data_IF_559489965898
#
_entry.id   IF_559489965898
#
_cell.length_a   1.000
_cell.length_b   1.000
_cell.length_c   1.000
_cell.angle_alpha   90.00
_cell.angle_beta   90.00
_cell.angle_gamma   90.00
#
_symmetry.space_group_name_H-M   'P 1'
#
loop_
_entity.id
_entity.type
_entity.pdbx_description
1 polymer ?
#
# COMPACT_ATOMS: atom_id res chain seq x y z
N UNK A 1 21.28 2.21 -11.37
CA UNK A 1 19.70 2.17 -10.82
C UNK A 1 20.10 0.91 -9.44
N UNK A 2 20.42 1.11 -8.21
CA UNK A 2 20.81 0.59 -7.61
C UNK A 2 19.42 -0.58 -6.69
N UNK A 3 19.73 -1.77 -7.34
CA UNK A 3 18.52 -2.95 -7.03
C UNK A 3 18.09 -2.36 -5.47
N UNK A 4 16.79 -2.36 -5.56
CA UNK A 4 16.76 -2.15 -3.70
C UNK A 4 16.99 -4.12 -3.24
N UNK A 5 18.04 -3.85 -2.42
CA UNK A 5 18.22 -4.89 -2.00
C UNK A 5 16.92 -5.12 -1.19
N UNK A 6 16.37 -6.82 -0.93
CA UNK A 6 15.51 -7.48 -0.61
C UNK A 6 14.96 -7.28 0.68
N UNK A 7 16.45 -7.30 1.88
CA UNK A 7 16.63 -6.37 2.85
C UNK A 7 15.20 -5.04 3.38
N UNK A 8 15.52 -4.52 2.16
CA UNK A 8 14.86 -3.03 2.41
C UNK A 8 13.79 -3.04 2.20
N UNK A 9 12.96 -3.65 0.96
CA UNK A 9 11.53 -4.19 0.85
C UNK A 9 11.44 -4.96 1.78
N UNK A 10 11.95 -6.29 2.44
CA UNK A 10 11.19 -6.89 4.00
C UNK A 10 11.08 -5.70 4.98
N UNK A 11 11.93 -5.14 5.49
CA UNK A 11 12.07 -3.85 6.21
C UNK A 11 10.51 -3.02 6.10
N UNK A 12 10.71 -2.69 4.63
CA UNK A 12 9.17 -1.35 4.68
C UNK A 12 7.85 -2.69 4.86
N UNK A 13 8.01 -3.75 4.60
CA UNK A 13 6.75 -4.88 4.40
C UNK A 13 6.57 -4.41 5.95
N UNK A 14 7.14 -4.64 6.95
CA UNK A 14 7.36 -5.05 8.40
C UNK A 14 6.98 -3.69 9.12
N UNK A 15 7.83 -2.50 8.72
CA UNK A 15 6.92 -1.15 9.48
C UNK A 15 5.52 -0.69 8.67
N UNK A 16 5.21 -1.32 7.38
CA UNK A 16 3.92 -1.00 7.14
C UNK A 16 3.13 -1.87 8.30
N UNK A 17 3.08 -3.13 8.12
CA UNK A 17 2.63 -3.70 9.45
C UNK A 17 2.49 -3.47 10.85
N UNK A 18 3.35 -2.80 11.29
CA UNK A 18 3.90 -2.49 12.56
C UNK A 18 2.53 -0.96 12.74
N UNK A 19 2.60 -0.10 11.42
CA UNK A 19 2.19 1.41 11.31
C UNK A 19 0.35 0.47 11.80
N UNK A 20 -0.22 -0.16 10.82
CA UNK A 20 -1.60 -0.80 10.19
C UNK A 20 -1.63 -1.62 11.70
N UNK A 21 -1.36 -1.82 12.66
CA UNK A 21 -1.29 -2.65 13.64
C UNK A 21 -1.68 -1.30 14.71
N UNK A 22 -0.50 -0.31 14.73
CA UNK A 22 -0.93 0.70 15.68
C UNK A 22 -2.24 1.57 15.51
N UNK A 23 -2.38 1.75 13.99
CA UNK A 23 -3.63 2.63 13.72
C UNK A 23 -4.85 1.63 14.27
N UNK A 24 -4.89 0.66 14.23
CA UNK A 24 -6.14 -0.41 14.47
C UNK A 24 -5.71 -0.80 15.62
N UNK A 25 -5.06 -0.81 16.72
CA UNK A 25 -4.69 -0.66 17.99
C UNK A 25 -5.42 0.55 18.78
N UNK A 26 -4.94 1.75 18.02
CA UNK A 26 -5.57 2.84 18.35
C UNK A 26 -6.87 3.32 18.59
N UNK A 27 -7.39 2.62 17.04
CA UNK A 27 -9.30 2.91 17.11
C UNK A 27 -9.61 2.08 18.38
N UNK A 28 -8.74 0.44 18.32
CA UNK A 28 -9.67 -0.19 19.69
C UNK A 28 -9.45 0.20 21.23
N UNK A 29 -8.86 1.36 21.36
CA UNK A 29 -8.39 2.30 22.76
C UNK A 29 -9.23 3.32 22.99
N UNK A 30 -10.20 3.92 21.52
CA UNK A 30 -11.23 5.01 21.68
C UNK A 30 -12.06 4.19 22.70
N UNK A 31 -12.77 5.16 23.62
CA UNK A 31 -14.09 5.15 24.38
C UNK A 31 -14.74 5.71 23.43
N UNK A 32 -15.62 4.69 22.09
CA UNK A 32 -16.49 4.93 21.78
C UNK A 32 -17.29 3.70 21.45
N UNK A 33 -18.41 3.57 20.78
CA UNK A 33 -19.61 3.20 20.46
C UNK A 33 -18.83 2.20 19.45
N UNK A 34 -19.36 0.68 19.46
CA UNK A 34 -18.89 -0.40 19.00
C UNK A 34 -19.24 -0.48 17.43
N UNK A 35 -19.82 0.49 17.42
CA UNK A 35 -20.50 0.36 15.72
C UNK A 35 -19.50 1.64 15.03
N UNK A 36 -19.32 2.86 16.00
CA UNK A 36 -18.24 4.04 15.07
C UNK A 36 -16.89 2.99 15.28
N UNK A 37 -16.70 2.26 15.91
CA UNK A 37 -15.38 1.96 16.23
C UNK A 37 -14.97 1.03 14.96
N UNK A 38 -16.18 0.21 14.46
CA UNK A 38 -16.52 -0.94 13.49
C UNK A 38 -16.12 0.03 12.22
N UNK A 39 -16.88 1.65 12.05
CA UNK A 39 -16.85 2.38 10.44
C UNK A 39 -15.56 3.08 10.43
N UNK A 40 -14.68 3.22 11.53
CA UNK A 40 -13.30 3.61 11.66
C UNK A 40 -12.20 2.69 10.68
N UNK A 41 -12.68 1.05 11.80
CA UNK A 41 -11.84 0.03 11.25
C UNK A 41 -11.82 -0.09 9.54
N UNK A 42 -13.07 0.03 9.39
CA UNK A 42 -13.35 -0.36 7.92
C UNK A 42 -13.05 0.19 6.92
N UNK A 43 -13.34 1.69 7.53
CA UNK A 43 -12.70 3.15 6.61
C UNK A 43 -10.91 3.30 6.33
N UNK A 44 -10.01 2.50 7.45
CA UNK A 44 -9.34 2.71 7.94
C UNK A 44 -8.49 1.26 6.90
N UNK A 45 -9.28 -0.02 7.02
CA UNK A 45 -8.74 -0.98 5.61
C UNK A 45 -8.93 -0.51 4.54
N UNK A 46 -10.61 -0.31 4.18
CA UNK A 46 -10.43 0.26 2.74
C UNK A 46 -9.78 1.47 1.92
N UNK A 47 -9.53 2.27 2.89
CA UNK A 47 -8.14 3.25 2.65
C UNK A 47 -6.96 2.41 2.03
N UNK A 48 -6.30 1.42 2.83
CA UNK A 48 -5.16 1.29 2.45
C UNK A 48 -5.31 0.24 1.42
N UNK A 49 -6.40 -1.01 1.71
CA UNK A 49 -6.32 -1.80 0.37
C UNK A 49 -6.49 -0.96 -0.98
N UNK A 50 -7.34 0.26 -1.12
CA UNK A 50 -7.23 1.04 -2.33
C UNK A 50 -6.20 1.85 -2.78
N UNK A 51 -5.16 2.04 -1.43
CA UNK A 51 -3.59 2.41 -1.89
C UNK A 51 -2.44 1.56 -2.81
N UNK A 52 -3.36 0.31 -2.02
CA UNK A 52 -2.32 -0.50 -2.75
C UNK A 52 -2.55 -1.14 -4.18
N UNK A 53 -4.17 -0.62 -4.39
CA UNK A 53 -4.56 -1.10 -5.36
C UNK A 53 -4.27 0.31 -6.80
N UNK A 54 -4.23 1.46 -6.39
CA UNK A 54 -3.71 2.76 -6.68
C UNK A 54 -2.19 2.78 -7.42
N UNK A 55 -1.32 2.05 -5.49
CA UNK A 55 -0.23 1.94 -6.33
C UNK A 55 0.03 0.45 -7.27
N UNK A 56 -0.73 -0.46 -7.58
CA UNK A 56 -0.42 -1.26 -8.76
C UNK A 56 -0.61 -0.50 -9.97
N UNK A 57 -1.73 0.49 -10.01
CA UNK A 57 -2.25 1.00 -11.11
C UNK A 57 -1.29 2.21 -11.70
N UNK A 58 -0.40 2.80 -10.71
CA UNK A 58 0.67 3.22 -11.31
C UNK A 58 2.02 2.60 -11.54
N UNK A 59 2.65 1.41 -11.03
CA UNK A 59 3.55 0.42 -11.70
C UNK A 59 3.13 0.12 -13.21
N UNK A 60 1.97 -0.41 -13.36
CA UNK A 60 1.47 -1.08 -14.26
C UNK A 60 1.32 0.05 -15.39
N UNK A 61 1.36 1.35 -15.24
CA UNK A 61 1.32 2.60 -16.30
C UNK A 61 2.74 2.70 -16.55
N UNK A 62 3.62 2.61 -15.58
CA UNK A 62 5.54 2.66 -15.70
C UNK A 62 6.05 1.57 -16.36
N UNK A 63 5.52 0.12 -16.49
CA UNK A 63 5.95 -1.01 -17.25
C UNK A 63 5.35 -1.07 -18.92
N UNK A 64 4.07 -0.68 -18.67
CA UNK A 64 3.34 -0.32 -20.35
C UNK A 64 4.09 0.82 -20.91
N UNK A 65 4.47 2.09 -20.61
CA UNK A 65 5.20 3.17 -21.54
C UNK A 65 6.90 2.40 -21.68
N UNK A 66 7.20 1.71 -20.89
CA UNK A 66 8.77 0.97 -20.51
C UNK A 66 8.68 -0.15 -21.97
N UNK A 67 7.40 -0.88 -22.22
CA UNK A 67 7.34 -1.99 -22.93
C UNK A 67 6.98 -0.99 -24.42
N UNK A 68 6.43 -0.08 -24.43
CA UNK A 68 6.18 1.19 -25.65
C UNK A 68 7.47 1.95 -26.10
N UNK A 69 8.44 1.92 -25.50
CA UNK A 69 10.08 2.74 -26.01
C UNK A 69 10.36 1.47 -26.42
N UNK A 70 10.44 0.15 -25.75
CA UNK A 70 11.20 -0.70 -26.62
C UNK A 70 10.82 -1.37 -27.74
N UNK A 71 9.48 -1.17 -28.27
CA UNK A 71 8.74 -1.79 -29.30
C UNK A 71 9.37 -0.61 -30.19
N UNK A 72 9.24 0.78 -30.36
CA UNK A 72 9.40 1.79 -30.80
C UNK A 72 10.96 1.98 -31.40
N UNK A 73 11.85 0.71 -30.04
CA UNK A 73 13.28 0.79 -30.47
C UNK A 73 13.35 -0.60 -31.34
N UNK A 74 12.58 -1.00 -31.56
CA UNK A 74 12.65 -2.42 -32.75
C UNK A 74 11.93 -2.18 -33.90
N UNK A 75 11.73 -0.67 -34.26
CA UNK A 75 10.69 -0.18 -35.27
C UNK A 75 11.66 0.21 -36.20
#
# INVERSE_FOLDING_TARGET
MTKTTYAFYLQSAISFAAALVFMVGGIYFLPVDGWIRAFLCLGALFLVNSSFALAKCVRDQQEARAAEIRVDAYR
#
